data_IF_587265626484
#
_entry.id   IF_587265626484
#
_cell.length_a   1.000
_cell.length_b   1.000
_cell.length_c   1.000
_cell.angle_alpha   90.00
_cell.angle_beta   90.00
_cell.angle_gamma   90.00
#
_symmetry.space_group_name_H-M   'P 1'
#
loop_
_entity.id
_entity.type
_entity.pdbx_description
1 polymer ?
#
# COMPACT_ATOMS: atom_id res chain seq x y z
N UNK A 1 7.23 -15.32 -8.82
CA UNK A 1 5.21 -15.59 -8.83
C UNK A 1 4.67 -16.88 -8.45
N UNK A 2 5.25 -17.71 -8.92
CA UNK A 2 4.93 -18.75 -7.65
C UNK A 2 4.97 -18.98 -6.19
N UNK A 3 6.18 -18.57 -5.61
CA UNK A 3 6.36 -17.85 -4.51
C UNK A 3 5.17 -17.10 -4.10
N UNK A 4 4.42 -16.23 -4.37
CA UNK A 4 3.32 -15.45 -3.76
C UNK A 4 2.20 -15.80 -3.28
N UNK A 5 1.82 -17.07 -4.39
CA UNK A 5 0.75 -17.33 -4.81
C UNK A 5 0.80 -19.05 -3.89
N UNK A 6 2.07 -19.30 -3.70
CA UNK A 6 2.23 -20.36 -2.58
C UNK A 6 2.05 -19.93 -1.16
N UNK A 7 2.66 -18.54 -0.87
CA UNK A 7 2.56 -18.27 0.40
C UNK A 7 0.88 -18.04 1.11
N UNK A 8 0.09 -17.24 -0.36
CA UNK A 8 -0.85 -17.09 0.22
C UNK A 8 -1.66 -18.41 0.58
N UNK A 9 -1.40 -19.50 -0.46
CA UNK A 9 -2.32 -20.60 -0.39
C UNK A 9 -1.94 -21.46 0.95
N UNK A 10 -0.79 -21.55 1.09
CA UNK A 10 -0.37 -22.27 2.70
C UNK A 10 -1.40 -21.37 3.61
N UNK A 11 -0.95 -20.24 3.81
CA UNK A 11 -1.81 -19.70 4.98
C UNK A 11 -3.37 -19.37 4.67
N UNK A 12 -4.04 -18.96 3.61
CA UNK A 12 -5.03 -19.87 3.30
C UNK A 12 -5.76 -21.06 3.80
N UNK A 13 -4.64 -22.31 3.12
CA UNK A 13 -4.84 -23.19 3.65
C UNK A 13 -5.12 -24.07 5.35
N UNK A 14 -4.16 -23.39 6.07
CA UNK A 14 -3.94 -22.95 7.04
C UNK A 14 -5.50 -22.82 8.24
N UNK A 15 -6.12 -21.58 7.56
CA UNK A 15 -7.45 -21.06 8.37
C UNK A 15 -8.55 -22.03 7.85
N UNK A 16 -8.46 -22.63 6.44
CA UNK A 16 -9.46 -23.66 5.82
C UNK A 16 -9.28 -24.59 6.37
N UNK A 17 -8.23 -25.23 7.06
CA UNK A 17 -8.14 -26.45 7.45
C UNK A 17 -8.82 -26.57 9.39
N UNK A 18 -8.84 -25.14 9.71
CA UNK A 18 -9.41 -24.92 11.10
C UNK A 18 -10.82 -24.87 10.67
N UNK A 19 -11.01 -25.00 9.78
CA UNK A 19 -12.43 -24.69 9.34
C UNK A 19 -13.39 -22.76 9.70
N UNK A 20 -12.10 -21.92 8.93
CA UNK A 20 -12.63 -20.87 8.89
C UNK A 20 -12.70 -20.77 7.50
N UNK A 21 -13.15 -19.85 6.92
CA UNK A 21 -13.71 -19.14 5.91
C UNK A 21 -12.72 -17.96 5.73
N UNK A 22 -12.45 -17.74 4.49
CA UNK A 22 -11.16 -16.83 4.14
C UNK A 22 -11.82 -15.72 2.83
N UNK A 23 -11.59 -14.45 2.54
CA UNK A 23 -11.35 -13.79 1.98
C UNK A 23 -10.20 -12.95 1.85
N UNK A 24 -9.61 -12.98 0.52
CA UNK A 24 -7.77 -12.65 0.65
C UNK A 24 -8.43 -11.61 -0.49
N UNK A 25 -7.69 -10.31 0.46
CA UNK A 25 -7.47 -9.11 -0.01
C UNK A 25 -6.05 -8.89 -0.49
N UNK A 26 -5.88 -7.99 -1.70
CA UNK A 26 -4.52 -7.29 -2.25
C UNK A 26 -4.96 -5.84 -2.44
N UNK A 27 -3.92 -5.16 -1.93
CA UNK A 27 -3.49 -3.78 -2.42
C UNK A 27 -2.09 -4.05 -3.00
N UNK A 28 -2.35 -3.06 -4.06
CA UNK A 28 -0.72 -3.32 -4.99
C UNK A 28 -0.82 -1.75 -5.39
N UNK A 29 0.44 -1.74 -6.22
CA UNK A 29 0.74 -0.71 -7.22
C UNK A 29 0.48 -1.19 -8.45
N UNK A 30 -0.37 0.31 -9.21
CA UNK A 30 -0.48 0.01 -10.42
C UNK A 30 0.94 0.55 -11.25
N UNK A 31 1.88 -0.24 -11.09
CA UNK A 31 3.31 -0.25 -12.09
C UNK A 31 3.26 -1.56 -12.40
N UNK A 32 4.21 -1.05 -14.04
CA UNK A 32 4.75 -2.49 -14.54
C UNK A 32 5.55 -3.22 -13.85
N UNK A 33 5.31 -4.24 -12.85
CA UNK A 33 6.30 -5.54 -12.29
C UNK A 33 5.45 -6.94 -13.23
N UNK A 34 6.71 -7.20 -13.38
CA UNK A 34 6.37 -8.63 -14.18
C UNK A 34 5.46 -9.28 -13.44
N UNK A 35 4.31 -9.50 -14.20
CA UNK A 35 3.56 -10.55 -13.69
C UNK A 35 2.62 -10.07 -12.97
N UNK A 36 2.35 -8.51 -12.75
CA UNK A 36 1.05 -7.85 -11.86
C UNK A 36 -0.49 -8.41 -12.35
N UNK A 37 -0.25 -8.47 -13.78
CA UNK A 37 -1.58 -9.28 -14.48
C UNK A 37 -1.44 -10.63 -14.19
N UNK A 38 -0.99 -11.47 -14.33
CA UNK A 38 -0.78 -13.06 -13.39
C UNK A 38 -1.44 -13.00 -11.90
N UNK A 39 -1.10 -11.76 -11.30
CA UNK A 39 -1.59 -12.06 -10.06
C UNK A 39 -2.96 -11.27 -9.58
N UNK A 40 -3.29 -9.99 -10.37
CA UNK A 40 -4.75 -9.40 -10.36
C UNK A 40 -5.49 -10.67 -11.09
N UNK A 41 -5.15 -11.22 -12.02
CA UNK A 41 -5.95 -11.81 -12.51
C UNK A 41 -6.22 -13.38 -12.35
N UNK A 42 -5.36 -13.78 -11.40
CA UNK A 42 -5.86 -15.25 -11.05
C UNK A 42 -7.24 -15.76 -10.01
N UNK A 43 -7.59 -16.71 -9.87
CA UNK A 43 -8.23 -16.92 -9.08
C UNK A 43 -8.24 -16.80 -7.30
N UNK A 44 -7.07 -17.13 -7.33
CA UNK A 44 -6.40 -16.59 -5.45
C UNK A 44 -6.98 -15.11 -4.55
N UNK A 45 -7.12 -13.78 -5.12
CA UNK A 45 -7.72 -12.80 -4.52
C UNK A 45 -9.27 -12.67 -4.92
N UNK A 46 -10.07 -12.77 -3.64
CA UNK A 46 -11.38 -12.07 -3.93
C UNK A 46 -11.64 -11.00 -4.34
N UNK A 47 -10.40 -9.80 -3.52
CA UNK A 47 -10.27 -8.82 -4.06
C UNK A 47 -9.12 -8.07 -4.69
N UNK A 48 -9.07 -6.78 -5.65
CA UNK A 48 -7.89 -6.64 -6.09
C UNK A 48 -7.76 -4.93 -6.43
N UNK A 49 -7.03 -4.56 -5.51
CA UNK A 49 -6.93 -2.92 -5.28
C UNK A 49 -5.72 -2.60 -6.06
N UNK A 50 -5.51 -2.18 -7.30
CA UNK A 50 -4.39 -1.57 -8.04
C UNK A 50 -4.48 0.23 -7.64
N UNK A 51 -3.65 0.52 -7.38
CA UNK A 51 -3.46 1.71 -6.86
C UNK A 51 -2.37 2.67 -7.37
N UNK A 52 -2.68 4.10 -8.50
CA UNK A 52 -1.48 4.53 -8.21
C UNK A 52 -0.49 5.29 -7.53
N UNK A 53 0.73 4.23 -7.31
CA UNK A 53 2.03 5.13 -6.54
C UNK A 53 1.73 6.78 -6.72
N UNK A 54 1.92 7.13 -5.59
CA UNK A 54 1.89 8.77 -5.36
C UNK A 54 3.56 9.11 -5.89
N UNK A 55 3.28 10.08 -6.76
CA UNK A 55 5.13 10.94 -7.43
C UNK A 55 5.87 10.90 -5.71
N UNK A 56 7.43 11.15 -6.31
CA UNK A 56 8.05 11.80 -5.42
C UNK A 56 7.80 13.06 -4.58
N UNK A 57 7.48 13.98 -5.39
CA UNK A 57 6.75 15.51 -5.08
C UNK A 57 5.90 15.12 -4.11
N UNK A 58 4.78 14.33 -4.45
CA UNK A 58 3.65 13.84 -3.75
C UNK A 58 4.21 13.46 -2.18
N UNK A 59 4.77 12.38 -2.46
CA UNK A 59 5.68 11.86 -1.13
C UNK A 59 6.01 12.76 -0.01
N UNK A 60 7.01 13.69 -1.14
CA UNK A 60 7.78 14.44 0.03
C UNK A 60 6.80 15.91 0.34
N UNK A 61 5.54 16.53 -0.69
CA UNK A 61 4.76 16.92 0.05
C UNK A 61 3.57 16.50 1.52
N UNK A 62 3.74 14.89 1.39
CA UNK A 62 3.09 14.17 2.35
C UNK A 62 3.18 14.41 3.80
N UNK A 63 4.76 13.75 3.71
CA UNK A 63 5.43 13.44 4.69
C UNK A 63 6.68 14.03 5.11
N UNK A 64 7.05 14.52 4.05
CA UNK A 64 9.01 15.65 3.84
C UNK A 64 9.87 14.81 3.72
N UNK A 65 10.93 15.25 4.01
CA UNK A 65 11.96 14.65 3.50
C UNK A 65 12.81 14.79 4.95
N UNK A 66 12.10 14.91 5.81
CA UNK A 66 12.78 15.10 7.11
C UNK A 66 13.17 13.84 7.73
N UNK A 67 13.83 12.68 7.24
CA UNK A 67 14.57 11.36 7.56
C UNK A 67 14.01 9.94 8.23
N UNK A 68 13.88 9.20 7.56
CA UNK A 68 13.96 7.91 8.48
C UNK A 68 15.92 7.93 8.46
N UNK A 69 16.66 8.25 9.77
CA UNK A 69 17.75 8.74 9.14
C UNK A 69 18.59 9.00 7.89
N UNK A 70 18.34 9.23 7.27
CA UNK A 70 19.12 9.76 6.04
C UNK A 70 19.53 8.24 5.07
N UNK A 71 17.86 7.26 5.25
CA UNK A 71 17.73 6.58 3.74
C UNK A 71 16.49 7.41 3.21
N UNK A 72 16.66 7.56 2.28
CA UNK A 72 15.43 8.25 1.05
C UNK A 72 14.99 7.00 0.20
N UNK A 73 14.96 5.79 0.34
CA UNK A 73 14.65 4.63 0.12
C UNK A 73 13.51 4.22 1.10
N UNK A 74 14.38 3.99 2.10
CA UNK A 74 13.53 4.03 3.70
C UNK A 74 12.59 4.47 3.92
N UNK A 75 12.15 5.80 3.73
CA UNK A 75 10.93 6.49 4.00
C UNK A 75 10.20 6.34 3.06
N UNK A 76 10.40 6.46 1.87
CA UNK A 76 9.18 6.04 0.52
C UNK A 76 8.58 4.81 1.12
N UNK A 77 9.43 3.38 0.74
CA UNK A 77 9.35 2.00 1.02
C UNK A 77 7.86 2.58 2.68
N UNK A 78 8.23 2.49 3.85
CA UNK A 78 7.82 2.74 4.70
C UNK A 78 6.46 3.37 4.25
N UNK A 79 6.68 4.56 3.69
CA UNK A 79 5.18 5.49 3.55
C UNK A 79 4.41 4.56 2.40
N UNK A 80 5.04 3.97 1.36
CA UNK A 80 4.27 3.05 0.58
C UNK A 80 3.46 1.86 1.48
N UNK A 81 3.86 1.11 2.63
CA UNK A 81 3.52 0.14 3.27
C UNK A 81 2.02 0.80 3.87
N UNK A 82 2.60 1.71 5.08
CA UNK A 82 1.45 2.66 5.40
C UNK A 82 0.37 3.06 4.82
N UNK A 83 0.45 3.54 3.44
CA UNK A 83 -0.38 3.88 2.89
C UNK A 83 -1.58 2.94 1.99
N UNK A 84 -0.67 1.77 1.82
CA UNK A 84 -1.25 0.44 1.06
C UNK A 84 -2.55 -0.27 1.70
N UNK A 85 -1.87 -0.14 3.17
CA UNK A 85 -2.26 -1.10 3.99
C UNK A 85 -3.52 -0.10 4.62
N UNK A 86 -3.13 1.12 4.87
CA UNK A 86 -4.18 1.93 5.11
C UNK A 86 -5.97 1.93 4.22
N UNK A 87 -5.30 2.13 3.19
CA UNK A 87 -6.75 1.71 1.72
C UNK A 87 -7.10 0.48 2.01
N UNK A 88 -6.43 -0.44 1.98
CA UNK A 88 -7.13 -1.76 2.47
C UNK A 88 -7.69 -2.29 3.54
N UNK A 89 -7.54 -1.76 4.35
CA UNK A 89 -7.88 -1.74 5.90
C UNK A 89 -9.31 -1.09 5.45
N UNK A 90 -9.53 -0.12 4.83
CA UNK A 90 -10.67 0.82 4.83
C UNK A 90 -11.48 -0.12 3.59
N UNK A 91 -10.81 -0.60 2.90
CA UNK A 91 -11.97 -1.21 1.75
C UNK A 91 -12.85 -2.60 2.85
N UNK A 92 -11.44 -3.45 3.24
CA UNK A 92 -12.10 -4.22 3.89
C UNK A 92 -13.09 -4.09 5.10
N UNK A 93 -13.07 -2.98 5.51
CA UNK A 93 -14.13 -2.64 6.75
C UNK A 93 -15.49 -1.98 6.20
N UNK A 94 -15.51 -1.85 4.52
CA UNK A 94 -16.56 -1.84 4.14
C UNK A 94 -17.76 -2.17 3.11
N UNK A 95 -16.80 -3.54 2.95
CA UNK A 95 -17.08 -4.97 2.26
C UNK A 95 -17.52 -6.15 3.14
N UNK A 96 -17.48 -5.74 3.86
CA UNK A 96 -18.34 -7.24 5.34
C UNK A 96 -17.94 -7.16 6.55
N UNK A 97 -18.87 -8.04 7.12
CA UNK A 97 -18.41 -8.27 9.19
C UNK A 97 -17.46 -9.79 8.62
N UNK A 98 -16.36 -8.81 9.12
CA UNK A 98 -15.50 -10.41 9.60
C UNK A 98 -14.95 -10.10 11.44
N UNK A 99 -15.11 -11.48 11.48
CA UNK A 99 -14.56 -11.70 12.91
C UNK A 99 -12.76 -11.32 12.88
N UNK A 100 -12.13 -11.33 12.04
CA UNK A 100 -10.65 -11.03 12.38
C UNK A 100 -10.39 -10.19 11.04
N UNK A 101 -9.23 -9.78 10.97
CA UNK A 101 -8.17 -9.46 10.19
C UNK A 101 -6.94 -9.91 10.05
N UNK A 102 -6.59 -10.30 9.49
CA UNK A 102 -5.48 -10.94 9.20
C UNK A 102 -4.44 -9.89 8.25
N UNK A 103 -3.39 -9.37 8.39
CA UNK A 103 -2.49 -8.13 7.65
C UNK A 103 -0.98 -8.99 7.53
N UNK A 104 -0.39 -9.29 6.64
CA UNK A 104 0.43 -9.64 6.07
C UNK A 104 1.33 -9.04 4.77
N UNK A 105 2.75 -8.47 5.23
CA UNK A 105 3.19 -8.47 3.58
C UNK A 105 3.74 -9.88 2.65
N UNK A 106 3.61 -9.15 1.19
CA UNK A 106 3.31 -10.30 0.46
C UNK A 106 4.63 -11.25 0.07
N UNK A 107 6.03 -10.55 0.51
CA UNK A 107 7.09 -11.38 0.81
C UNK A 107 7.31 -12.35 2.03
N UNK A 108 6.54 -12.32 2.96
CA UNK A 108 6.68 -13.46 3.90
C UNK A 108 5.93 -14.28 3.74
N UNK A 109 6.74 -15.34 4.10
CA UNK A 109 6.42 -17.24 4.21
C UNK A 109 5.85 -17.08 5.89
N UNK A 110 4.73 -17.56 6.07
CA UNK A 110 4.31 -17.70 7.56
C UNK A 110 3.70 -18.62 7.40
N UNK A 111 3.98 -19.47 8.59
CA UNK A 111 2.95 -20.64 9.04
C UNK A 111 2.61 -20.41 10.49
N UNK A 112 1.44 -20.67 10.25
CA UNK A 112 1.18 -20.49 12.05
C UNK A 112 1.04 -22.01 12.92
N UNK A 113 0.78 -23.18 12.29
CA UNK A 113 0.80 -24.33 12.51
C UNK A 113 -0.35 -24.70 13.67
N UNK A 114 0.23 -24.88 15.23
CA UNK A 114 -0.48 -25.40 15.87
C UNK A 114 -0.64 -24.40 17.35
N UNK A 115 -0.09 -23.02 17.06
CA UNK A 115 -0.36 -21.56 17.38
C UNK A 115 -1.77 -20.65 16.96
N UNK A 116 -2.36 -21.34 15.94
CA UNK A 116 -3.63 -20.89 15.05
C UNK A 116 -4.70 -20.26 16.03
N UNK A 117 -5.12 -21.27 16.99
CA UNK A 117 -6.11 -20.53 17.89
C UNK A 117 -5.91 -19.84 18.54
N UNK A 118 -4.70 -19.53 19.17
CA UNK A 118 -4.11 -18.71 20.04
C UNK A 118 -4.23 -17.68 19.19
N UNK A 119 -3.74 -17.62 18.28
CA UNK A 119 -4.16 -16.09 16.91
C UNK A 119 -4.83 -15.37 16.74
N UNK A 120 -6.18 -16.32 17.01
CA UNK A 120 -7.65 -16.35 16.97
C UNK A 120 -8.12 -15.65 18.12
N UNK A 121 -7.49 -15.86 19.38
CA UNK A 121 -8.53 -15.88 20.43
C UNK A 121 -8.49 -14.87 20.86
N UNK A 122 -8.16 -13.16 20.84
CA UNK A 122 -8.18 -12.29 21.46
C UNK A 122 -8.22 -11.08 20.23
N UNK A 123 -9.77 -11.04 19.55
CA UNK A 123 -9.71 -10.22 18.90
C UNK A 123 -9.69 -9.13 19.11
N UNK A 124 -9.58 -8.54 20.55
CA UNK A 124 -9.75 -6.86 20.98
C UNK A 124 -7.68 -6.74 21.31
N UNK A 125 -7.14 -7.77 20.78
CA UNK A 125 -5.87 -7.16 21.08
C UNK A 125 -4.83 -6.90 19.48
N UNK A 126 -4.08 -6.49 19.69
CA UNK A 126 -3.26 -6.45 18.47
C UNK A 126 -2.53 -7.37 18.45
N UNK A 127 -2.78 -8.44 17.85
CA UNK A 127 -1.60 -9.95 17.91
C UNK A 127 -1.01 -9.81 17.01
N UNK A 128 0.58 -10.07 17.45
CA UNK A 128 2.15 -10.07 16.37
C UNK A 128 2.82 -10.74 16.96
N UNK A 129 3.91 -11.10 16.10
CA UNK A 129 5.25 -12.33 16.05
C UNK A 129 6.38 -11.49 17.03
N UNK A 130 6.30 -9.55 17.60
CA UNK A 130 7.31 -9.40 18.03
C UNK A 130 6.38 -8.03 18.75
N UNK A 131 6.78 -7.57 20.20
CA UNK A 131 5.82 -6.79 21.01
C UNK A 131 7.47 -6.15 21.64
N UNK A 132 7.55 -4.86 21.85
CA UNK A 132 8.24 -4.18 23.12
C UNK A 132 8.23 -4.85 24.05
N UNK A 133 9.35 -5.56 24.66
CA UNK A 133 9.34 -5.97 26.37
C UNK A 133 10.64 -5.04 26.41
N UNK A 134 10.65 -4.17 27.21
CA UNK A 134 11.51 -3.53 27.83
C UNK A 134 12.71 -3.13 27.34
N UNK A 135 12.49 -2.77 26.39
CA UNK A 135 13.40 -1.54 25.44
C UNK A 135 14.94 -2.03 24.40
N UNK A 136 14.22 -3.32 24.14
CA UNK A 136 14.89 -3.84 22.46
C UNK A 136 14.30 -4.82 21.81
N UNK A 137 12.99 -4.48 21.82
CA UNK A 137 12.18 -5.19 20.82
C UNK A 137 11.22 -4.33 20.05
N UNK A 138 10.64 -4.45 18.80
CA UNK A 138 10.02 -3.23 18.04
C UNK A 138 8.56 -4.09 17.62
N UNK A 139 7.19 -3.35 17.50
CA UNK A 139 5.96 -3.89 17.01
C UNK A 139 6.40 -4.30 15.71
N UNK A 140 6.05 -5.79 15.59
CA UNK A 140 6.42 -6.01 14.06
C UNK A 140 5.10 -5.55 13.41
N UNK A 141 5.28 -4.74 12.52
CA UNK A 141 4.33 -4.11 11.43
C UNK A 141 4.52 -4.82 10.03
N UNK A 142 4.67 -6.64 9.70
CA UNK A 142 4.78 -7.02 8.41
C UNK A 142 3.79 -8.30 8.82
N UNK A 143 3.15 -8.83 9.97
CA UNK A 143 2.39 -9.49 10.41
C UNK A 143 1.87 -9.95 11.63
N UNK A 144 0.34 -9.64 11.26
CA UNK A 144 -0.43 -9.17 12.38
C UNK A 144 -1.73 -9.60 12.58
N UNK A 145 -2.85 -10.02 13.39
CA UNK A 145 -4.00 -10.72 13.69
C UNK A 145 -5.10 -9.49 14.61
N UNK A 146 -5.74 -9.21 14.68
CA UNK A 146 -6.84 -8.61 15.37
C UNK A 146 -8.10 -8.44 14.84
N UNK A 147 -9.13 -8.15 15.69
CA UNK A 147 -10.66 -7.91 15.30
C UNK A 147 -10.53 -6.55 14.65
N UNK A 148 -11.76 -6.27 13.30
CA UNK A 148 -11.50 -5.50 12.42
C UNK A 148 -11.17 -4.16 12.63
N UNK A 149 -12.21 -3.72 14.05
CA UNK A 149 -11.61 -2.02 14.56
C UNK A 149 -10.69 -2.15 15.43
N UNK A 150 -10.25 -3.34 16.05
CA UNK A 150 -8.36 -2.65 16.36
C UNK A 150 -7.82 -2.70 15.19
N UNK A 151 -7.97 -3.79 14.26
CA UNK A 151 -6.64 -3.47 13.37
C UNK A 151 -6.80 -1.98 12.41
N UNK A 152 -8.25 -1.50 11.98
CA UNK A 152 -8.85 -0.60 11.06
C UNK A 152 -7.28 0.75 12.50
N UNK A 153 -8.13 0.77 13.74
CA UNK A 153 -7.57 1.52 14.45
C UNK A 153 -6.02 1.50 14.72
N UNK A 154 -5.35 0.78 14.50
CA UNK A 154 -4.23 0.44 14.70
C UNK A 154 -3.61 0.88 13.47
N UNK A 155 -3.67 0.81 12.50
CA UNK A 155 -3.37 1.28 11.15
C UNK A 155 -3.20 2.84 10.54
N UNK A 156 -4.71 3.02 11.59
CA UNK A 156 -4.95 4.58 10.88
C UNK A 156 -4.31 5.77 11.61
N UNK A 157 -3.81 6.78 10.56
CA UNK A 157 -3.00 8.10 10.91
C UNK A 157 -4.34 9.15 10.78
N UNK A 158 -4.26 10.25 11.95
CA UNK A 158 -5.59 10.66 11.57
C UNK A 158 -5.52 11.59 10.57
N UNK A 159 -4.63 12.22 10.46
CA UNK A 159 -4.52 13.46 9.19
C UNK A 159 -3.12 13.14 8.63
N UNK A 160 -2.71 13.78 7.08
CA UNK A 160 -1.41 13.75 6.85
C UNK A 160 -0.49 14.32 7.70
N UNK A 161 -0.69 15.49 8.43
CA UNK A 161 0.53 16.03 9.57
C UNK A 161 0.13 15.00 10.33
N UNK A 162 -0.42 14.48 11.07
CA UNK A 162 -0.24 13.03 11.98
C UNK A 162 0.85 12.06 11.50
N UNK A 163 1.16 11.67 9.84
CA UNK A 163 1.66 11.10 9.40
C UNK A 163 2.61 11.15 9.31
N UNK A 164 3.16 12.90 9.10
CA UNK A 164 4.28 13.57 8.76
C UNK A 164 5.10 13.12 10.05
N UNK A 165 4.67 13.98 11.57
CA UNK A 165 4.92 14.02 13.00
C UNK A 165 5.53 12.44 13.16
N UNK A 166 4.49 11.26 12.62
CA UNK A 166 4.89 10.35 13.20
C UNK A 166 6.48 9.58 12.35
N UNK A 167 6.38 9.81 11.04
CA UNK A 167 7.65 9.95 10.46
C UNK A 167 8.82 10.89 11.25
N UNK A 168 8.80 11.93 11.00
CA UNK A 168 9.93 12.77 11.63
C UNK A 168 10.89 12.28 13.30
N UNK A 169 9.67 11.56 13.90
CA UNK A 169 10.21 11.08 14.95
C UNK A 169 10.78 9.24 15.36
N UNK A 170 10.06 8.64 13.77
CA UNK A 170 10.65 7.23 13.75
C UNK A 170 12.35 7.29 13.68
N UNK A 171 12.63 6.36 14.31
CA UNK A 171 14.58 5.81 13.81
C UNK A 171 14.41 4.43 12.94
N UNK A 172 13.17 4.21 12.99
CA UNK A 172 12.77 2.87 12.37
C UNK A 172 11.56 2.46 11.66
N UNK A 173 10.98 1.83 10.69
CA UNK A 173 9.69 2.12 10.53
C UNK A 173 8.96 1.97 11.30
N UNK A 174 9.18 0.57 12.07
CA UNK A 174 8.27 0.23 12.82
C UNK A 174 7.66 0.85 14.17
N UNK A 175 8.57 2.04 14.15
CA UNK A 175 8.28 3.36 15.47
C UNK A 175 6.96 3.63 15.15
N UNK A 176 7.09 3.61 13.94
CA UNK A 176 5.35 4.59 13.28
C UNK A 176 4.03 3.16 13.71
N UNK A 177 3.96 2.28 13.88
CA UNK A 177 2.75 1.63 14.15
C UNK A 177 2.98 1.55 15.85
N UNK A 178 4.47 1.58 16.14
CA UNK A 178 3.91 1.76 18.01
C UNK A 178 3.45 2.97 18.46
N UNK A 179 3.90 3.74 17.87
CA UNK A 179 3.43 5.73 17.99
C UNK A 179 1.57 5.12 17.64
N UNK A 180 1.07 4.99 16.71
CA UNK A 180 0.05 4.72 16.26
C UNK A 180 -1.05 4.17 17.45
N UNK A 181 -0.56 2.76 17.65
CA UNK A 181 -1.00 1.79 18.62
C UNK A 181 -1.45 2.54 20.11
N UNK A 182 -0.06 3.18 20.40
CA UNK A 182 0.20 3.79 21.64
C UNK A 182 -1.03 5.07 21.58
N UNK A 183 -1.33 5.68 21.17
CA UNK A 183 -2.31 6.91 20.22
C UNK A 183 -3.89 6.37 20.66
N UNK A 184 -3.86 5.08 19.80
CA UNK A 184 -4.98 4.48 20.04
C UNK A 184 -5.61 4.08 21.14
N UNK A 185 -4.95 3.76 22.26
CA UNK A 185 -4.77 2.98 23.31
C UNK A 185 -4.69 1.27 23.25
N UNK A 186 -4.89 0.70 22.31
CA UNK A 186 -4.55 -0.49 21.52
C UNK A 186 -3.35 -1.07 22.26
N UNK A 187 -3.29 -2.64 23.31
CA UNK A 187 -2.73 -3.35 23.53
C UNK A 187 -2.27 -4.53 22.63
N UNK A 188 -1.11 -4.54 22.36
CA UNK A 188 -0.27 -5.16 21.48
C UNK A 188 0.34 -6.67 22.45
N UNK A 189 -0.10 -7.72 21.52
CA UNK A 189 -0.06 -8.84 22.58
C UNK A 189 1.21 -10.11 21.55
N UNK A 190 2.45 -10.43 21.99
CA UNK A 190 3.28 -11.74 21.20
C UNK A 190 2.58 -12.57 21.46
N UNK A 191 2.70 -13.60 20.00
CA UNK A 191 2.54 -15.18 20.15
C UNK A 191 3.40 -15.68 19.46
N UNK A 192 3.81 -17.01 19.45
CA UNK A 192 4.81 -17.88 18.86
C UNK A 192 4.36 -18.07 17.51
N UNK A 193 4.97 -18.75 16.27
CA UNK A 193 5.16 -18.72 15.10
C UNK A 193 5.25 -20.19 14.38
N UNK A 194 5.04 -20.87 13.57
CA UNK A 194 5.86 -22.07 13.47
C UNK A 194 7.00 -21.52 12.48
N UNK A 195 6.42 -20.47 10.99
CA UNK A 195 7.22 -20.13 9.68
C UNK A 195 7.40 -18.59 10.03
N UNK A 196 8.68 -18.08 10.08
CA UNK A 196 8.52 -16.52 9.61
C UNK A 196 9.76 -16.67 8.84
N UNK A 197 9.45 -16.60 7.40
CA UNK A 197 10.66 -16.22 6.42
C UNK A 197 10.38 -15.56 5.61
N UNK A 198 11.13 -14.38 4.97
CA UNK A 198 11.42 -13.52 4.36
C UNK A 198 11.74 -14.46 2.79
N UNK A 199 11.18 -14.19 1.63
CA UNK A 199 11.45 -14.09 0.43
C UNK A 199 13.05 -14.61 0.15
N UNK A 200 13.63 -15.31 0.09
CA UNK A 200 15.02 -15.60 -0.51
C UNK A 200 15.06 -14.95 -2.01
N UNK A 201 14.00 -14.22 -2.78
CA UNK A 201 14.19 -13.75 -4.46
C UNK A 201 13.77 -12.05 -4.25
N UNK A 202 13.26 -11.57 -2.37
CA UNK A 202 12.88 -10.18 -2.55
C UNK A 202 14.30 -9.37 -3.01
N UNK A 203 13.87 -8.34 -3.47
CA UNK A 203 14.88 -7.67 -4.29
C UNK A 203 15.54 -7.95 -5.48
N UNK A 204 15.50 -8.91 -6.29
CA UNK A 204 16.26 -9.07 -7.33
C UNK A 204 15.54 -8.07 -7.54
N UNK A 205 16.92 -7.12 -8.56
CA UNK A 205 16.89 -6.02 -9.11
C UNK A 205 15.60 -5.95 -9.87
N UNK A 206 14.67 -5.44 -10.06
CA UNK A 206 13.56 -4.55 -11.30
C UNK A 206 14.78 -3.70 -12.13
N UNK A 207 15.62 -4.64 -13.21
CA UNK A 207 15.93 -3.50 -14.41
C UNK A 207 14.53 -3.28 -14.74
N UNK A 208 14.16 -1.76 -14.80
CA UNK A 208 12.65 -1.15 -15.47
C UNK A 208 13.18 -1.69 -17.16
N UNK A 209 12.58 -2.77 -17.32
CA UNK A 209 12.08 -3.27 -19.32
C UNK A 209 12.66 -1.45 -19.45
N UNK A 210 13.45 -1.56 -20.48
CA UNK A 210 13.71 -0.39 -21.46
C UNK A 210 12.65 0.21 -21.93
N UNK A 211 12.25 1.95 -21.71
CA UNK A 211 10.92 2.08 -22.15
C UNK A 211 10.95 1.83 -23.59
N UNK A 212 9.61 1.50 -24.12
CA UNK A 212 9.59 0.62 -25.55
C UNK A 212 9.95 2.24 -26.66
N UNK A 213 11.28 2.19 -27.34
CA UNK A 213 11.80 2.74 -28.04
C UNK A 213 10.95 3.51 -28.68
N UNK A 214 11.07 4.73 -28.74
CA UNK A 214 9.88 5.77 -29.25
C UNK A 214 9.60 5.31 -30.62
N UNK A 215 8.25 5.08 -31.07
CA UNK A 215 8.02 4.51 -32.62
C UNK A 215 9.13 5.52 -33.17
N UNK A 216 9.49 4.49 -34.60
CA UNK A 216 10.90 5.26 -35.42
C UNK A 216 9.91 6.16 -35.94
N UNK A 217 10.43 7.37 -36.15
CA UNK A 217 9.59 8.82 -37.02
C UNK A 217 8.99 7.52 -38.61
N UNK A 218 7.78 7.44 -38.18
CA UNK A 218 7.03 7.13 -39.55
C UNK A 218 7.47 8.44 -41.01
N UNK A 219 8.47 7.94 -41.88
CA UNK A 219 8.73 8.42 -42.95
C UNK A 219 7.39 8.62 -43.47
N UNK A 220 6.66 10.05 -43.39
CA UNK A 220 5.20 10.00 -43.83
C UNK A 220 5.74 10.70 -45.55
N UNK A 221 5.67 9.58 -46.55
CA UNK A 221 6.06 10.22 -47.74
C UNK A 221 5.62 11.44 -48.21
N UNK A 222 6.84 12.45 -48.41
CA UNK A 222 6.13 13.87 -49.14
C UNK A 222 5.33 13.76 -50.11
N UNK A 223 4.12 13.69 -49.68
CA UNK A 223 3.09 14.08 -50.74
C UNK A 223 3.35 15.60 -50.95
N UNK A 224 3.28 16.23 -52.62
CA UNK A 224 3.16 17.30 -52.61
C UNK A 224 2.40 17.80 -52.35
N UNK A 225 2.93 19.06 -51.47
CA UNK A 225 2.22 20.44 -51.02
C UNK A 225 1.14 21.02 -52.09
N UNK A 226 -0.15 20.62 -52.43
CA UNK A 226 -0.91 20.98 -53.51
C UNK A 226 -1.02 22.97 -52.82
N UNK A 227 -1.00 23.64 -53.12
CA UNK A 227 -0.98 25.09 -52.81
C UNK A 227 -2.47 25.55 -52.40
N UNK A 228 -2.08 25.93 -51.13
CA UNK A 228 -3.07 26.34 -50.10
C UNK A 228 -3.94 27.73 -50.81
N UNK A 229 -4.64 27.89 -51.07
CA UNK A 229 -5.26 29.08 -51.67
C UNK A 229 -5.38 30.01 -50.25
N UNK A 230 -5.65 31.12 -50.31
CA UNK A 230 -5.22 31.96 -48.91
C UNK A 230 -7.03 32.21 -48.01
N UNK A 231 -7.41 32.05 -47.33
CA UNK A 231 -8.98 31.62 -46.11
C UNK A 231 -8.33 33.27 -45.99
N UNK A 232 -9.90 34.21 -46.04
CA UNK A 232 -10.11 35.24 -45.72
C UNK A 232 -9.86 35.14 -44.50
N UNK A 233 -9.38 36.79 -43.62
CA UNK A 233 -9.16 36.90 -42.64
C UNK A 233 -10.81 37.02 -42.12
N UNK A 234 -10.64 36.38 -40.77
CA UNK A 234 -12.26 36.42 -39.54
C UNK A 234 -12.23 38.16 -39.45
N UNK A 235 -13.71 38.51 -39.43
CA UNK A 235 -14.07 39.75 -38.95
C UNK A 235 -14.07 40.01 -37.42
N UNK A 236 -13.81 41.10 -36.63
CA UNK A 236 -13.18 41.37 -35.74
C UNK A 236 -14.37 41.30 -34.69
N UNK A 237 -14.32 40.52 -33.51
CA UNK A 237 -15.46 40.30 -32.45
C UNK A 237 -15.67 41.74 -31.81
N UNK A 238 -16.96 41.97 -30.89
CA UNK A 238 -16.93 43.12 -30.29
C UNK A 238 -15.98 42.90 -28.79
N UNK A 239 -15.87 44.16 -28.36
CA UNK A 239 -14.69 44.29 -27.40
C UNK A 239 -16.12 43.47 -25.64
N UNK A 240 -15.73 43.09 -25.10
CA UNK A 240 -16.36 42.27 -23.86
C UNK A 240 -16.61 43.46 -22.66
N UNK A 241 -17.63 43.95 -22.22
CA UNK A 241 -17.48 44.83 -21.10
C UNK A 241 -17.07 44.21 -19.79
N UNK A 242 -16.51 44.90 -18.59
CA UNK A 242 -15.57 44.83 -17.32
C UNK A 242 -16.85 43.77 -16.70
N UNK A 243 -16.82 43.14 -15.87
CA UNK A 243 -17.14 42.39 -14.87
C UNK A 243 -17.28 42.93 -13.32
N UNK A 244 -18.06 43.48 -12.77
CA UNK A 244 -17.88 44.30 -11.42
C UNK A 244 -17.80 43.17 -10.33
N UNK A 245 -16.86 43.43 -9.46
CA UNK A 245 -16.94 42.60 -8.15
C UNK A 245 -17.78 42.64 -7.13
N UNK A 246 -18.00 41.47 -6.86
CA UNK A 246 -19.50 41.37 -5.66
C UNK A 246 -18.76 40.90 -4.28
N UNK A 247 -18.46 41.67 -3.10
CA UNK A 247 -17.85 41.87 -1.89
C UNK A 247 -18.41 40.52 -1.35
N UNK A 248 -17.46 39.41 -0.50
CA UNK A 248 -18.31 38.52 0.00
C UNK A 248 -18.45 39.17 1.93
N UNK A 249 -19.91 38.99 2.26
CA UNK A 249 -19.86 38.63 3.97
C UNK A 249 -19.67 37.40 4.11
#
# INVERSE_FOLDING_TARGET
MEHLARRIDNLRGEFTAAGVETRVFLATWNQPFNGVDEIVFGDRFDDVMMIQPPTEEEVVEMIGLTTLADDRFGVRNTFYQYFLARLALNAVNLTGDYDFIVHTRSDLNIALGPFLPEWLARPDLYTTIHCREDGQAFINDQFSVAGPKVMLDAWTYRSLEDLRELFSTAVIPEDILQSMLTRSGITARQIQITQWELDPVRGSPYEPAPAPAPPEPELVPVESVAAFEPVAAPESQPENAPVTAIDAV
#
